data_IF_175442294068
#
_entry.id   IF_175442294068
#
_cell.length_a   1.000
_cell.length_b   1.000
_cell.length_c   1.000
_cell.angle_alpha   90.00
_cell.angle_beta   90.00
_cell.angle_gamma   90.00
#
_symmetry.space_group_name_H-M   'P 1'
#
loop_
_entity.id
_entity.type
_entity.pdbx_description
1 polymer ?
#
# COMPACT_ATOMS: atom_id res chain seq x y z
N UNK A 1 37.77 -36.79 8.19
CA UNK A 1 36.92 -36.93 7.08
C UNK A 1 35.62 -35.95 7.59
N UNK A 2 35.64 -35.71 8.73
CA UNK A 2 34.49 -34.68 9.68
C UNK A 2 34.75 -33.21 9.57
N UNK A 3 35.76 -33.19 9.44
CA UNK A 3 36.30 -31.49 9.64
C UNK A 3 36.41 -30.48 8.30
N UNK A 4 35.85 -30.79 7.31
CA UNK A 4 35.50 -30.91 6.12
C UNK A 4 34.40 -30.11 5.92
N UNK A 5 33.20 -30.86 6.02
CA UNK A 5 31.73 -30.36 6.08
C UNK A 5 31.25 -29.43 6.75
N UNK A 6 31.80 -29.47 7.74
CA UNK A 6 31.34 -28.42 8.74
C UNK A 6 31.87 -27.01 8.66
N UNK A 7 33.28 -26.67 7.52
CA UNK A 7 33.62 -25.41 6.88
C UNK A 7 32.96 -25.09 5.67
N UNK A 8 31.91 -26.10 5.37
CA UNK A 8 30.96 -25.53 3.65
C UNK A 8 29.82 -25.70 4.77
N UNK A 9 29.32 -25.76 5.68
CA UNK A 9 28.10 -25.61 5.72
C UNK A 9 27.85 -24.09 6.58
N UNK A 10 29.43 -23.52 7.79
CA UNK A 10 29.36 -22.18 7.71
C UNK A 10 29.67 -21.62 6.90
N UNK A 11 30.83 -21.66 5.59
CA UNK A 11 31.05 -21.09 4.58
C UNK A 11 29.68 -20.29 4.01
N UNK A 12 28.25 -21.21 3.64
CA UNK A 12 27.46 -21.36 3.23
C UNK A 12 26.28 -20.79 4.00
N UNK A 13 26.14 -20.77 5.09
CA UNK A 13 25.69 -19.96 6.37
C UNK A 13 25.52 -18.38 6.15
N UNK A 14 26.89 -17.92 5.69
CA UNK A 14 27.92 -16.57 6.03
C UNK A 14 27.94 -16.06 4.63
N UNK A 15 27.57 -16.89 3.72
CA UNK A 15 27.20 -16.11 2.30
C UNK A 15 25.60 -15.84 1.88
N UNK A 16 24.83 -16.67 2.43
CA UNK A 16 23.31 -16.19 2.91
C UNK A 16 23.07 -15.08 3.76
N UNK A 17 23.80 -14.90 4.64
CA UNK A 17 23.52 -14.02 6.16
C UNK A 17 24.07 -12.72 5.36
N UNK A 18 25.17 -12.15 4.09
CA UNK A 18 25.45 -11.08 3.68
C UNK A 18 25.06 -10.73 2.75
N UNK A 19 24.14 -11.71 1.68
CA UNK A 19 23.05 -10.89 1.27
C UNK A 19 21.57 -10.67 2.02
N UNK A 20 21.66 -10.62 3.08
CA UNK A 20 20.37 -9.79 3.93
C UNK A 20 20.78 -8.32 4.21
N UNK A 21 21.90 -7.93 4.35
CA UNK A 21 22.41 -6.81 5.25
C UNK A 21 22.68 -5.32 3.96
N UNK A 22 22.14 -5.63 2.76
CA UNK A 22 22.01 -4.51 2.01
C UNK A 22 20.86 -3.99 1.97
N UNK A 23 20.32 -3.36 3.39
CA UNK A 23 19.43 -2.06 3.36
C UNK A 23 19.71 -0.71 2.28
N UNK A 24 19.55 -0.47 1.34
CA UNK A 24 19.93 -0.27 0.11
C UNK A 24 19.14 1.19 0.31
N UNK A 25 19.61 2.09 0.69
CA UNK A 25 18.92 3.16 0.59
C UNK A 25 18.85 3.59 -0.95
N UNK A 26 17.81 3.89 -1.00
CA UNK A 26 18.17 3.90 -3.13
C UNK A 26 18.45 4.96 -3.26
N UNK A 27 19.30 5.56 -3.31
CA UNK A 27 20.19 6.65 -4.35
C UNK A 27 19.38 7.28 -5.15
N UNK A 28 18.49 6.60 -5.72
CA UNK A 28 18.36 6.80 -7.03
C UNK A 28 16.19 7.21 -6.94
N UNK A 29 15.95 7.10 -5.95
CA UNK A 29 14.19 7.02 -5.92
C UNK A 29 14.00 8.84 -4.16
N UNK A 30 13.47 9.64 -4.93
CA UNK A 30 13.23 10.62 -4.54
C UNK A 30 11.50 10.28 -3.22
N UNK A 31 11.43 11.30 -2.97
CA UNK A 31 9.58 11.29 -2.52
C UNK A 31 8.79 11.34 -3.70
N UNK A 32 8.02 10.01 -3.49
CA UNK A 32 7.05 9.72 -4.33
C UNK A 32 5.37 10.51 -4.06
N UNK A 33 4.65 11.15 -4.23
CA UNK A 33 3.27 10.97 -4.36
C UNK A 33 2.23 10.31 -4.85
N UNK A 34 1.23 9.69 -4.62
CA UNK A 34 0.00 9.16 -4.81
C UNK A 34 -0.82 9.56 -4.72
N UNK A 35 -1.50 9.79 -5.39
CA UNK A 35 -3.61 10.09 -5.15
C UNK A 35 -4.29 9.24 -5.66
N UNK A 36 -4.83 8.54 -5.05
CA UNK A 36 -5.88 7.31 -5.43
C UNK A 36 -7.25 7.59 -5.30
N UNK A 37 -7.84 7.94 -5.86
CA UNK A 37 -9.64 8.23 -5.99
C UNK A 37 -10.21 6.76 -5.98
N UNK A 38 -11.09 6.71 -5.03
CA UNK A 38 -11.72 5.14 -5.10
C UNK A 38 -13.08 5.71 -4.60
N UNK A 39 -14.02 4.25 -5.84
CA UNK A 39 -15.47 4.18 -5.22
C UNK A 39 -15.59 2.61 -4.70
N UNK A 40 -16.77 2.66 -4.20
CA UNK A 40 -16.87 1.49 -2.84
C UNK A 40 -17.61 0.82 -3.73
N UNK A 41 -17.37 -0.93 -3.73
CA UNK A 41 -18.04 -1.45 -4.53
C UNK A 41 -18.89 -2.50 -3.42
N UNK A 42 -18.13 -2.61 -2.40
CA UNK A 42 -18.41 -3.68 -1.33
C UNK A 42 -18.42 -2.93 0.19
N UNK A 43 -19.18 -2.67 0.90
CA UNK A 43 -19.92 -1.88 1.72
C UNK A 43 -20.25 -2.76 3.28
N UNK A 44 -19.69 -2.60 4.78
CA UNK A 44 -20.23 -3.21 5.73
C UNK A 44 -21.29 -2.64 6.37
N UNK A 45 -21.62 -2.98 7.48
CA UNK A 45 -23.13 -2.86 8.03
C UNK A 45 -23.22 -1.56 7.92
N UNK A 46 -21.91 -0.59 8.77
CA UNK A 46 -22.67 0.89 9.17
C UNK A 46 -22.62 1.70 8.02
N UNK A 47 -22.51 1.39 6.64
CA UNK A 47 -22.70 2.05 5.34
C UNK A 47 -24.40 1.70 4.21
N UNK A 48 -24.82 2.75 4.80
CA UNK A 48 -26.20 2.89 3.53
C UNK A 48 -26.03 2.90 2.08
N UNK A 49 -24.89 3.74 1.44
CA UNK A 49 -24.42 4.11 0.34
C UNK A 49 -23.32 3.43 -0.05
N UNK A 50 -22.41 3.61 -1.04
CA UNK A 50 -21.70 3.23 -1.35
C UNK A 50 -20.56 4.62 -1.13
N UNK A 51 -19.56 4.10 -0.11
CA UNK A 51 -18.32 5.12 -0.33
C UNK A 51 -17.63 5.27 -1.21
N UNK A 52 -17.44 6.75 -1.22
CA UNK A 52 -16.42 7.24 -2.46
C UNK A 52 -15.16 8.17 -1.60
N UNK A 53 -14.10 8.49 -1.93
CA UNK A 53 -13.15 8.94 -1.67
C UNK A 53 -11.63 9.30 -2.43
N UNK A 54 -10.85 9.49 -1.60
CA UNK A 54 -9.74 9.52 -2.04
C UNK A 54 -8.64 9.28 -1.26
N UNK A 55 -7.44 8.74 -1.36
CA UNK A 55 -6.16 8.83 -0.55
C UNK A 55 -5.05 9.16 -1.18
N UNK A 56 -4.70 10.64 -0.60
CA UNK A 56 -3.18 10.47 -0.35
C UNK A 56 -1.55 9.75 0.23
N UNK A 57 -0.77 8.85 -0.98
CA UNK A 57 0.29 8.32 0.21
C UNK A 57 1.40 9.01 -0.23
N UNK A 58 2.35 8.99 0.73
CA UNK A 58 3.59 9.72 0.69
C UNK A 58 4.46 8.60 0.66
N UNK A 59 5.27 7.96 -0.17
CA UNK A 59 6.57 6.70 -0.13
C UNK A 59 7.51 7.51 0.24
N UNK A 60 8.41 7.23 0.98
CA UNK A 60 9.58 7.72 1.11
C UNK A 60 10.82 6.82 0.32
N UNK A 61 12.01 7.49 0.24
CA UNK A 61 13.24 6.99 -0.11
C UNK A 61 13.66 5.31 0.27
N UNK A 62 13.27 5.01 1.66
CA UNK A 62 13.70 4.29 2.48
C UNK A 62 12.68 3.06 2.21
N UNK A 63 13.56 1.69 2.35
CA UNK A 63 12.95 0.68 1.70
C UNK A 63 14.11 -0.69 1.60
N UNK A 64 14.04 -1.92 0.95
CA UNK A 64 15.16 -2.78 0.54
C UNK A 64 14.46 -3.58 -0.65
N UNK A 65 15.63 -3.60 -1.37
CA UNK A 65 14.91 -4.66 -2.53
C UNK A 65 15.70 -5.99 -2.57
N UNK A 66 14.94 -7.25 -3.19
CA UNK A 66 15.05 -8.39 -2.57
C UNK A 66 14.93 -9.19 -4.18
N UNK A 67 15.79 -9.07 -5.01
CA UNK A 67 15.30 -9.42 -6.28
C UNK A 67 14.48 -8.51 -6.80
N UNK A 68 13.47 -9.19 -7.51
CA UNK A 68 12.74 -8.78 -7.94
C UNK A 68 11.24 -7.95 -7.20
N UNK A 69 11.27 -8.14 -6.02
CA UNK A 69 10.43 -7.42 -4.84
C UNK A 69 11.12 -5.89 -4.37
N UNK A 70 10.39 -5.18 -4.58
CA UNK A 70 11.07 -3.75 -3.87
C UNK A 70 9.84 -3.23 -2.64
N UNK A 71 10.45 -3.08 -1.57
CA UNK A 71 9.53 -2.42 -0.86
C UNK A 71 10.11 -1.44 -0.11
N UNK A 72 9.36 0.12 0.23
CA UNK A 72 9.20 0.67 0.32
C UNK A 72 8.22 1.46 1.68
N UNK A 73 8.19 2.63 2.70
CA UNK A 73 7.71 3.02 3.55
C UNK A 73 7.07 3.82 3.13
N UNK A 74 5.84 4.06 3.98
CA UNK A 74 4.65 4.87 3.03
C UNK A 74 3.88 5.72 4.15
N UNK A 75 3.23 6.60 4.20
CA UNK A 75 1.84 7.12 5.18
C UNK A 75 0.85 7.50 3.69
N UNK A 76 -0.39 6.95 4.88
CA UNK A 76 -1.64 7.55 3.65
C UNK A 76 -2.74 8.26 4.31
N UNK A 77 -3.02 9.03 4.00
CA UNK A 77 -4.05 10.23 4.45
C UNK A 77 -4.94 10.25 3.22
N UNK A 78 -6.37 9.83 4.04
CA UNK A 78 -7.44 9.89 3.07
C UNK A 78 -8.57 10.44 3.58
N UNK A 79 -9.59 10.82 2.86
CA UNK A 79 -11.34 11.41 3.13
C UNK A 79 -11.90 10.61 2.38
N UNK A 80 -13.17 10.10 2.90
CA UNK A 80 -14.32 9.53 2.19
C UNK A 80 -15.69 9.84 2.54
N UNK A 81 -16.85 9.76 2.22
CA UNK A 81 -17.82 10.20 2.09
C UNK A 81 -18.60 8.72 1.89
N UNK A 82 -19.50 9.01 3.71
CA UNK A 82 -20.55 7.97 3.92
C UNK A 82 -22.11 7.91 3.80
N UNK A 83 -22.95 7.64 4.52
CA UNK A 83 -23.97 7.65 5.15
C UNK A 83 -24.66 6.28 6.20
N UNK A 84 -25.34 6.37 7.05
CA UNK A 84 -25.57 5.50 7.78
C UNK A 84 -26.89 6.13 8.67
N UNK A 85 -27.87 5.43 8.52
CA UNK A 85 -29.05 5.73 8.78
C UNK A 85 -29.48 7.05 8.63
N UNK A 86 -29.20 7.57 7.42
CA UNK A 86 -29.54 9.33 6.88
C UNK A 86 -28.62 9.74 6.88
N UNK A 87 -28.38 10.20 7.46
CA UNK A 87 -26.97 11.00 8.45
C UNK A 87 -25.95 10.40 7.37
N UNK A 88 -25.02 11.84 6.95
CA UNK A 88 -23.74 11.81 5.88
C UNK A 88 -22.53 11.78 7.40
N UNK A 89 -21.80 10.80 7.05
CA UNK A 89 -20.43 11.02 7.61
C UNK A 89 -19.10 10.18 7.04
N UNK A 90 -17.90 11.22 7.27
CA UNK A 90 -16.78 11.37 6.50
C UNK A 90 -15.71 10.79 6.97
N UNK A 91 -15.76 9.30 7.06
CA UNK A 91 -14.16 8.64 7.67
C UNK A 91 -12.99 9.21 7.26
N UNK A 92 -12.25 9.45 8.16
CA UNK A 92 -11.05 9.84 7.82
C UNK A 92 -10.02 8.86 7.52
N UNK A 93 -8.79 9.02 6.78
CA UNK A 93 -7.97 7.59 7.13
C UNK A 93 -6.60 8.62 6.88
N UNK A 94 -6.11 7.88 8.13
CA UNK A 94 -4.14 8.31 8.33
C UNK A 94 -3.81 7.20 9.06
N UNK A 95 -2.40 6.68 7.80
CA UNK A 95 -1.80 5.21 8.78
C UNK A 95 -0.26 5.54 8.41
N UNK A 96 0.16 4.67 8.44
CA UNK A 96 1.73 4.04 8.52
C UNK A 96 2.07 2.69 8.03
N UNK A 97 2.90 2.81 7.05
CA UNK A 97 3.40 1.16 6.33
C UNK A 97 4.09 1.62 4.85
N UNK A 98 3.91 0.64 3.93
CA UNK A 98 4.58 0.37 3.08
C UNK A 98 4.10 0.24 1.74
N UNK A 99 4.81 0.04 0.86
CA UNK A 99 4.46 -0.38 -0.84
C UNK A 99 5.53 -1.93 -0.71
N UNK A 100 4.84 -2.02 -1.76
CA UNK A 100 5.38 -3.62 -2.11
C UNK A 100 5.34 -3.83 -4.03
N UNK A 101 6.23 -3.57 -4.69
CA UNK A 101 6.37 -3.95 -5.70
C UNK A 101 6.77 -4.81 -6.42
N UNK A 102 6.12 -6.02 -6.86
CA UNK A 102 6.52 -7.31 -7.76
C UNK A 102 7.23 -6.75 -9.57
N UNK A 103 8.17 -6.81 -9.77
CA UNK A 103 8.65 -6.78 -10.86
C UNK A 103 8.46 -5.98 -11.54
N UNK A 104 8.23 -4.84 -11.41
CA UNK A 104 7.10 -3.20 -11.52
C UNK A 104 6.37 -3.63 -12.14
N UNK A 105 5.01 -4.61 -12.25
CA UNK A 105 4.13 -4.93 -12.52
C UNK A 105 3.19 -4.93 -11.66
N UNK A 106 3.22 -5.40 -10.70
CA UNK A 106 1.89 -5.99 -9.14
C UNK A 106 2.68 -5.21 -8.30
N UNK A 107 1.30 -4.20 -8.14
CA UNK A 107 1.76 -3.79 -6.68
C UNK A 107 0.87 -3.76 -5.52
N UNK A 108 1.11 -3.48 -4.43
CA UNK A 108 0.54 -4.06 -3.08
C UNK A 108 1.06 -2.77 -2.10
N UNK A 109 -0.12 -2.47 -1.30
CA UNK A 109 0.63 -1.15 -0.14
C UNK A 109 -0.89 -1.74 0.78
N UNK A 110 0.30 -1.38 2.11
CA UNK A 110 -0.52 -1.87 3.41
C UNK A 110 0.06 -0.20 4.24
N UNK A 111 -1.55 0.13 4.91
CA UNK A 111 -1.20 1.04 5.94
C UNK A 111 -2.05 0.56 6.96
N UNK A 112 -1.69 1.00 8.55
CA UNK A 112 -1.92 1.00 10.16
C UNK A 112 -2.24 1.86 10.79
N UNK A 113 -3.54 2.52 11.07
CA UNK A 113 -3.66 3.73 11.43
C UNK A 113 -5.36 3.92 12.06
N UNK A 114 -5.38 5.49 11.89
CA UNK A 114 -7.07 5.43 12.21
C UNK A 114 -7.71 5.17 10.72
N UNK A 115 -9.01 5.01 10.70
CA UNK A 115 -9.66 4.50 9.69
C UNK A 115 -10.96 5.29 10.29
N UNK A 116 -11.79 6.34 10.17
CA UNK A 116 -12.75 6.87 10.80
C UNK A 116 -12.88 7.40 12.13
N UNK A 117 -13.52 6.70 13.27
CA UNK A 117 -13.32 7.34 14.49
C UNK A 117 -12.15 6.36 15.34
N UNK A 118 -12.31 5.09 14.76
CA UNK A 118 -11.31 3.63 14.91
C UNK A 118 -10.46 3.82 14.92
N UNK A 119 -9.08 2.67 15.23
CA UNK A 119 -8.03 1.93 14.93
C UNK A 119 -8.54 0.46 13.39
N UNK A 120 -7.30 1.25 12.52
CA UNK A 120 -7.66 0.09 11.28
C UNK A 120 -6.69 -0.08 10.32
N UNK A 121 -7.05 -0.38 9.13
CA UNK A 121 -5.79 -0.75 7.94
C UNK A 121 -6.37 -0.83 7.07
N UNK A 122 -5.75 -0.06 6.06
CA UNK A 122 -6.02 0.27 4.73
C UNK A 122 -5.16 -0.89 4.16
N UNK A 123 -5.62 -1.36 2.50
CA UNK A 123 -4.82 -2.13 1.56
C UNK A 123 -5.57 -1.22 0.22
N UNK A 124 -3.74 -1.18 -0.60
CA UNK A 124 -4.82 -1.18 -2.56
C UNK A 124 -3.63 -2.66 -2.45
N UNK A 125 -4.34 -2.87 -4.14
CA UNK A 125 -3.45 -3.93 -4.66
C UNK A 125 -3.85 -3.37 -6.13
N UNK A 126 -2.97 -3.87 -7.16
CA UNK A 126 -3.54 -3.57 -8.48
C UNK A 126 -1.80 -4.07 -9.60
N UNK A 127 -2.09 -3.44 -10.26
CA UNK A 127 -1.64 -3.22 -11.28
C UNK A 127 -0.84 -2.04 -12.45
N UNK A 128 0.31 -1.94 -12.51
CA UNK A 128 0.57 -0.85 -13.03
C UNK A 128 0.55 -0.63 -14.71
N UNK A 129 -0.69 0.15 -15.12
CA UNK A 129 -0.78 0.62 -16.41
C UNK A 129 0.05 0.63 -17.79
N UNK A 130 1.44 1.43 -17.52
CA UNK A 130 2.34 1.67 -17.77
C UNK A 130 3.20 0.85 -18.21
N UNK A 131 3.53 -0.05 -17.19
CA UNK A 131 4.01 -1.56 -17.56
C UNK A 131 3.29 -2.62 -18.92
N UNK A 132 1.92 -2.58 -18.40
CA UNK A 132 0.83 -2.99 -19.36
C UNK A 132 1.19 -2.82 -20.81
N UNK A 133 1.27 -1.51 -20.42
CA UNK A 133 0.91 -0.57 -22.40
C UNK A 133 2.98 -0.95 -22.60
N UNK A 134 3.44 -1.79 -22.05
CA UNK A 134 4.53 -1.75 -22.36
C UNK A 134 5.78 0.08 -22.55
N UNK A 135 5.86 0.60 -21.49
CA UNK A 135 5.66 1.98 -21.69
C UNK A 135 5.29 2.83 -22.60
N UNK A 136 4.44 2.40 -23.44
CA UNK A 136 3.65 3.37 -24.59
C UNK A 136 3.37 4.96 -24.50
N UNK A 137 2.92 5.01 -23.04
CA UNK A 137 2.28 5.96 -22.72
C UNK A 137 3.36 7.52 -22.51
N UNK A 138 4.49 6.67 -21.81
CA UNK A 138 5.48 7.99 -21.44
C UNK A 138 4.93 9.01 -21.02
N UNK A 139 3.96 9.07 -20.00
CA UNK A 139 3.70 9.92 -18.99
C UNK A 139 4.30 10.56 -17.84
N UNK A 140 4.33 11.50 -17.35
CA UNK A 140 5.44 11.79 -16.31
C UNK A 140 4.57 11.15 -14.90
N UNK A 141 3.34 10.39 -14.72
CA UNK A 141 2.98 9.94 -14.15
C UNK A 141 2.87 8.28 -14.13
N UNK A 142 3.19 7.00 -13.20
CA UNK A 142 2.64 5.62 -12.81
C UNK A 142 0.78 5.77 -12.86
N UNK A 143 0.21 5.20 -13.66
CA UNK A 143 -0.88 4.63 -13.21
C UNK A 143 -1.41 3.37 -12.90
N UNK A 144 -1.77 2.96 -11.92
CA UNK A 144 -2.27 1.73 -11.09
C UNK A 144 -3.70 1.54 -11.14
N UNK A 145 -4.23 0.42 -11.01
CA UNK A 145 -5.36 0.47 -11.30
C UNK A 145 -5.55 -1.30 -10.10
N UNK A 146 -6.42 -0.94 -9.97
CA UNK A 146 -6.51 -2.38 -8.39
C UNK A 146 -7.60 -1.79 -7.94
N UNK A 147 -7.88 -2.57 -6.71
CA UNK A 147 -8.48 -2.78 -5.49
C UNK A 147 -7.90 -1.96 -4.20
N UNK A 148 -8.78 -1.37 -3.57
CA UNK A 148 -8.43 -0.86 -2.38
C UNK A 148 -9.56 -1.32 -1.30
N UNK A 149 -8.83 -1.45 -0.49
CA UNK A 149 -9.94 -2.38 1.15
C UNK A 149 -9.76 -1.34 2.63
N UNK A 150 -10.86 -1.49 3.50
CA UNK A 150 -10.55 -0.82 4.57
C UNK A 150 -11.07 -1.45 5.45
N UNK A 151 -10.62 -1.81 7.37
CA UNK A 151 -11.71 -2.41 8.18
C UNK A 151 -11.11 -1.48 9.24
N UNK A 152 -12.28 -1.03 10.27
CA UNK A 152 -11.91 -0.33 10.93
C UNK A 152 -12.50 -0.97 12.47
N UNK A 153 -11.93 -0.45 13.76
CA UNK A 153 -12.78 -0.79 14.93
C UNK A 153 -13.92 -0.30 15.03
N UNK A 154 -13.86 1.06 14.30
CA UNK A 154 -15.17 2.02 14.53
C UNK A 154 -15.10 2.82 13.13
N UNK A 155 -15.95 2.73 12.55
CA UNK A 155 -15.79 3.75 11.23
C UNK A 155 -16.56 5.23 11.70
N UNK A 156 -17.55 4.91 12.08
CA UNK A 156 -18.99 5.81 12.33
C UNK A 156 -18.91 6.37 13.75
N UNK A 157 -17.95 6.23 15.06
CA UNK A 157 -18.33 6.45 16.31
C UNK A 157 -19.13 5.59 16.74
N UNK A 158 -19.78 4.86 16.28
CA UNK A 158 -21.03 3.98 16.49
C UNK A 158 -20.42 2.39 18.05
N UNK A 159 -19.44 2.78 17.72
CA UNK A 159 -18.46 1.32 18.26
C UNK A 159 -18.64 0.17 17.67
N UNK A 160 -18.86 0.28 16.54
CA UNK A 160 -18.67 -1.02 15.50
C UNK A 160 -17.17 -1.62 14.28
N UNK A 161 -17.22 -2.69 14.41
CA UNK A 161 -16.10 -3.18 13.76
C UNK A 161 -16.74 -2.89 12.06
N UNK A 162 -16.22 -2.48 11.50
CA UNK A 162 -16.80 -2.27 10.06
C UNK A 162 -15.61 -2.20 8.77
N UNK A 163 -16.10 -1.76 7.52
CA UNK A 163 -14.72 -1.82 7.05
C UNK A 163 -15.84 -1.08 5.38
N UNK A 164 -15.11 -1.26 4.34
CA UNK A 164 -15.36 -1.04 2.76
C UNK A 164 -14.44 -1.51 2.23
N UNK A 165 -14.45 -1.56 0.43
CA UNK A 165 -13.51 -2.15 -0.22
C UNK A 165 -14.05 -1.68 -1.93
N UNK A 166 -13.51 -1.42 -2.94
CA UNK A 166 -13.67 -1.04 -3.98
C UNK A 166 -12.57 -0.75 -5.06
N UNK A 167 -13.05 0.39 -6.33
CA UNK A 167 -12.10 0.04 -7.41
C UNK A 167 -11.27 1.23 -7.10
N UNK A 168 -10.30 1.21 -7.30
CA UNK A 168 -9.39 2.63 -7.26
C UNK A 168 -8.68 2.94 -8.76
N UNK A 169 -8.18 3.96 -8.51
CA UNK A 169 -6.91 4.26 -9.77
C UNK A 169 -6.03 4.49 -8.93
N UNK A 170 -4.81 4.71 -8.93
CA UNK A 170 -3.42 5.69 -8.39
C UNK A 170 -2.67 5.85 -9.62
N UNK A 171 -2.60 7.42 -9.05
CA UNK A 171 -1.72 7.90 -9.76
C UNK A 171 -0.31 8.63 -8.50
N UNK A 172 0.96 7.75 -9.46
CA UNK A 172 2.14 8.30 -8.60
C UNK A 172 2.62 8.96 -8.99
N UNK A 173 3.50 9.98 -8.79
CA UNK A 173 4.22 11.24 -9.44
C UNK A 173 5.55 10.85 -8.28
N UNK A 174 6.86 11.06 -9.13
CA UNK A 174 8.21 11.07 -8.53
C UNK A 174 9.20 11.62 -8.53
N UNK A 175 9.53 12.56 -7.31
CA UNK A 175 10.89 13.42 -7.37
C UNK A 175 11.89 13.70 -7.51
#
# INVERSE_FOLDING_TARGET
AESTEAATEEATVAEEADEIEELTVKEELGFSFGLAPSIGLVKGATFTNVPMGATLVITTPYGFKLGPLDFTISAAFGGYQGEFEGSAFNPSVMGVGGNLTLANFVFAEGHAGIVGEGTGIRGFAGVSLEYLMKKGLNLPVNILVGGEGFISTDVSGAGNTSGWGGLGVRLDYDF
#
